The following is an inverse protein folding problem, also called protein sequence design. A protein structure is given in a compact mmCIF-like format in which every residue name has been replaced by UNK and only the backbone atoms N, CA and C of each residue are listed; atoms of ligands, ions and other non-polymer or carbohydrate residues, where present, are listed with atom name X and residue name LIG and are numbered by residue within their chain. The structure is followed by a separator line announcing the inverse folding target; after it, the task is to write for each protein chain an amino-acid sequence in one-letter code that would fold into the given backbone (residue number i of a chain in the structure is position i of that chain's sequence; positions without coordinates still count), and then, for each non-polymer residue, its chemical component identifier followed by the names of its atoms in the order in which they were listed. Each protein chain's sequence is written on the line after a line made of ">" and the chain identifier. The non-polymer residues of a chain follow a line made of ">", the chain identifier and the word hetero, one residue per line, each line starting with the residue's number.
data_IF_617097460219
#
_entry.id   IF_617097460219
#
_cell.length_a   1.000
_cell.length_b   1.000
_cell.length_c   1.000
_cell.angle_alpha   90.00
_cell.angle_beta   90.00
_cell.angle_gamma   90.00
#
_symmetry.space_group_name_H-M   'P 1'
#
loop_
_entity.id
_entity.type
_entity.pdbx_description
1 polymer ?
#
# COMPACT_ATOMS: atom_id res chain seq x y z
N UNK A 1 -26.05 41.45 -21.81
CA UNK A 1 -26.91 40.24 -20.56
C UNK A 1 -26.01 38.75 -21.01
N UNK A 2 -25.32 38.67 -21.74
CA UNK A 2 -24.67 37.50 -22.29
C UNK A 2 -23.28 37.66 -21.85
N UNK A 3 -22.45 38.45 -21.59
CA UNK A 3 -21.17 39.15 -21.95
C UNK A 3 -20.51 38.46 -20.91
N UNK A 4 -21.01 38.44 -19.77
CA UNK A 4 -20.71 37.64 -18.65
C UNK A 4 -20.69 35.99 -18.40
N UNK A 5 -21.48 35.30 -19.17
CA UNK A 5 -21.62 33.98 -19.11
C UNK A 5 -20.74 33.78 -20.04
N UNK A 6 -20.06 33.88 -20.86
CA UNK A 6 -19.18 33.12 -22.07
C UNK A 6 -17.90 33.56 -22.05
N UNK A 7 -16.40 33.05 -21.78
CA UNK A 7 -15.31 33.41 -22.60
C UNK A 7 -14.92 34.05 -23.54
N UNK A 8 -14.29 35.15 -23.88
CA UNK A 8 -14.56 35.79 -25.34
C UNK A 8 -13.31 36.35 -25.67
N UNK A 9 -12.63 35.49 -26.63
CA UNK A 9 -11.07 35.97 -27.12
C UNK A 9 -10.69 37.10 -27.33
N UNK A 10 -9.69 37.82 -26.47
CA UNK A 10 -9.62 39.45 -26.62
C UNK A 10 -9.96 40.04 -25.71
N UNK A 11 -11.49 39.63 -25.13
CA UNK A 11 -12.17 40.33 -23.80
C UNK A 11 -11.68 39.73 -22.54
N UNK A 12 -11.81 38.38 -22.36
CA UNK A 12 -11.97 37.55 -21.25
C UNK A 12 -10.44 37.28 -20.76
N UNK A 13 -10.25 37.37 -19.52
CA UNK A 13 -9.00 37.21 -19.14
C UNK A 13 -8.57 35.36 -19.12
N UNK A 14 -7.90 35.49 -19.85
CA UNK A 14 -7.49 33.78 -20.02
C UNK A 14 -6.81 33.03 -19.07
N UNK A 15 -5.63 33.94 -18.10
CA UNK A 15 -5.47 33.34 -17.21
C UNK A 15 -6.40 33.02 -15.66
N UNK A 16 -7.59 33.36 -16.12
CA UNK A 16 -8.37 32.79 -15.15
C UNK A 16 -8.92 31.69 -15.57
N UNK A 17 -8.68 31.01 -16.68
CA UNK A 17 -8.71 29.70 -17.51
C UNK A 17 -8.04 28.45 -17.06
N UNK A 18 -7.26 29.21 -16.56
CA UNK A 18 -5.45 28.41 -16.20
C UNK A 18 -5.61 27.39 -15.04
N UNK A 19 -5.74 26.41 -14.97
CA UNK A 19 -6.15 25.46 -13.95
C UNK A 19 -7.72 25.32 -13.45
N UNK A 20 -8.57 25.66 -14.53
CA UNK A 20 -9.83 25.00 -14.40
C UNK A 20 -10.36 24.11 -14.64
N UNK A 21 -11.33 23.18 -14.11
CA UNK A 21 -11.63 21.55 -14.75
C UNK A 21 -12.76 21.90 -15.12
N UNK A 22 -13.16 21.45 -16.42
CA UNK A 22 -14.90 21.24 -16.75
C UNK A 22 -16.01 20.06 -15.89
N UNK A 23 -16.56 21.39 -15.15
CA UNK A 23 -18.08 20.16 -14.28
C UNK A 23 -18.46 19.15 -15.15
N UNK A 24 -18.83 19.71 -16.51
CA UNK A 24 -19.89 18.74 -17.02
C UNK A 24 -19.22 18.20 -18.29
N UNK A 25 -19.81 17.72 -19.12
CA UNK A 25 -19.14 17.06 -20.51
C UNK A 25 -19.47 18.66 -21.55
N UNK A 26 -18.73 18.58 -22.16
CA UNK A 26 -18.53 19.77 -22.87
C UNK A 26 -19.02 19.26 -24.66
N UNK A 27 -19.91 19.05 -25.66
CA UNK A 27 -19.95 18.95 -26.80
C UNK A 27 -18.94 19.62 -27.68
N UNK A 28 -18.67 19.09 -29.15
CA UNK A 28 -17.74 20.28 -29.64
C UNK A 28 -18.46 21.29 -30.43
N UNK A 29 -18.33 21.85 -30.93
CA UNK A 29 -18.39 23.61 -30.75
C UNK A 29 -19.89 24.08 -29.98
N UNK A 30 -19.48 23.33 -29.01
CA UNK A 30 -20.58 24.15 -27.60
C UNK A 30 -19.22 25.28 -27.10
N UNK A 31 -20.05 26.61 -26.74
CA UNK A 31 -19.39 27.55 -25.81
C UNK A 31 -18.79 26.71 -24.58
N UNK A 32 -17.66 27.12 -23.86
CA UNK A 32 -17.81 27.01 -22.82
C UNK A 32 -18.46 27.94 -22.14
N UNK A 33 -19.15 27.74 -20.95
CA UNK A 33 -19.46 29.18 -20.05
C UNK A 33 -18.59 28.86 -18.48
N UNK A 34 -18.93 30.08 -18.03
CA UNK A 34 -18.20 30.08 -16.76
C UNK A 34 -18.95 29.26 -15.68
N UNK A 35 -19.93 29.18 -15.70
CA UNK A 35 -20.94 28.13 -14.81
C UNK A 35 -20.03 26.51 -15.17
N UNK A 36 -19.91 26.28 -16.42
CA UNK A 36 -19.48 24.84 -16.63
C UNK A 36 -17.79 24.58 -16.35
N UNK A 37 -17.18 25.71 -15.81
CA UNK A 37 -15.69 25.56 -15.59
C UNK A 37 -15.54 25.80 -13.45
N UNK A 38 -14.90 24.92 -12.94
CA UNK A 38 -14.59 25.45 -11.53
C UNK A 38 -13.45 25.60 -10.85
N UNK A 39 -12.89 26.62 -10.50
CA UNK A 39 -11.70 27.43 -10.53
C UNK A 39 -10.79 26.12 -9.37
N UNK A 40 -9.71 26.10 -8.90
CA UNK A 40 -8.90 25.83 -7.62
C UNK A 40 -9.56 26.53 -6.64
N UNK A 41 -9.74 26.17 -5.65
CA UNK A 41 -10.49 26.72 -4.43
C UNK A 41 -12.06 26.56 -4.43
N UNK A 42 -12.62 26.45 -5.58
CA UNK A 42 -14.06 26.39 -5.61
C UNK A 42 -14.70 24.90 -5.35
N UNK A 43 -15.98 25.32 -4.54
CA UNK A 43 -16.77 24.37 -4.09
C UNK A 43 -17.26 23.63 -5.18
N UNK A 44 -16.63 21.86 -4.92
CA UNK A 44 -16.71 20.69 -6.33
C UNK A 44 -15.31 20.61 -7.03
N UNK A 45 -14.30 21.64 -6.79
CA UNK A 45 -13.08 21.63 -7.72
C UNK A 45 -12.79 20.04 -7.56
N UNK A 46 -12.05 19.63 -6.19
CA UNK A 46 -11.56 18.31 -5.96
C UNK A 46 -12.70 17.58 -6.36
N UNK A 47 -13.67 17.29 -6.25
CA UNK A 47 -14.84 16.29 -7.45
C UNK A 47 -14.74 16.73 -8.64
N UNK A 48 -14.14 17.68 -9.27
CA UNK A 48 -14.11 17.73 -10.78
C UNK A 48 -12.84 17.41 -11.43
N UNK A 49 -12.14 17.63 -10.43
CA UNK A 49 -10.66 17.48 -10.80
C UNK A 49 -9.92 15.92 -10.55
N UNK A 50 -11.19 15.13 -10.44
CA UNK A 50 -10.80 13.27 -10.32
C UNK A 50 -11.03 12.83 -11.17
N UNK A 51 -10.14 12.02 -11.42
CA UNK A 51 -10.35 10.93 -12.75
C UNK A 51 -11.49 9.85 -12.53
N UNK A 52 -12.18 9.31 -13.79
CA UNK A 52 -13.43 8.39 -13.39
C UNK A 52 -12.76 7.31 -12.44
N UNK A 53 -13.87 7.11 -11.48
CA UNK A 53 -13.86 5.89 -10.49
C UNK A 53 -12.61 6.06 -9.46
N UNK A 54 -11.87 7.22 -9.35
CA UNK A 54 -10.78 8.12 -8.31
C UNK A 54 -11.69 8.50 -7.20
N UNK A 55 -11.14 8.27 -6.42
CA UNK A 55 -11.43 9.11 -4.82
C UNK A 55 -10.44 10.14 -4.18
N UNK A 56 -10.71 11.05 -3.32
CA UNK A 56 -9.57 11.89 -2.66
C UNK A 56 -10.11 11.37 -1.33
N UNK A 57 -8.37 10.98 -0.93
CA UNK A 57 -8.33 10.62 0.62
C UNK A 57 -7.48 11.23 1.33
N UNK A 58 -7.64 12.18 2.71
CA UNK A 58 -7.41 12.94 3.32
C UNK A 58 -6.08 12.03 4.19
N UNK A 59 -4.14 12.49 4.44
CA UNK A 59 -3.44 11.91 5.36
C UNK A 59 -3.12 12.98 5.94
N UNK A 60 -3.16 12.75 7.26
CA UNK A 60 -2.34 13.40 8.20
C UNK A 60 -1.12 13.49 8.16
N UNK A 61 -0.17 14.92 8.40
CA UNK A 61 1.33 14.18 8.08
C UNK A 61 1.76 15.67 8.62
N UNK A 62 2.69 15.60 9.20
CA UNK A 62 3.77 16.86 9.73
C UNK A 62 4.72 17.02 9.16
N UNK A 63 5.85 17.88 9.16
CA UNK A 63 6.98 18.76 8.81
C UNK A 63 8.19 17.39 8.36
N UNK A 64 7.95 16.16 9.26
CA UNK A 64 8.79 15.48 9.43
C UNK A 64 8.74 14.44 8.29
N UNK A 65 7.01 14.58 8.92
CA UNK A 65 6.50 13.20 7.28
C UNK A 65 5.78 13.59 5.91
N UNK A 66 5.89 15.23 5.58
CA UNK A 66 5.36 15.48 4.68
C UNK A 66 6.20 16.32 3.77
N UNK A 67 7.50 16.01 3.67
CA UNK A 67 8.65 16.24 2.97
C UNK A 67 9.01 17.85 3.29
N UNK A 68 8.59 18.04 4.48
CA UNK A 68 9.35 19.85 5.08
C UNK A 68 8.25 20.67 4.60
N UNK A 69 7.08 20.57 3.69
CA UNK A 69 6.50 21.60 3.15
C UNK A 69 6.85 21.66 1.09
N UNK A 70 7.52 20.54 1.19
CA UNK A 70 7.85 20.35 -0.79
C UNK A 70 7.04 19.85 -1.60
N UNK A 71 5.95 19.47 -0.96
CA UNK A 71 4.95 18.94 -1.74
C UNK A 71 3.89 19.80 -2.05
N UNK A 72 3.89 19.63 -3.71
CA UNK A 72 2.69 20.61 -4.25
C UNK A 72 1.29 19.90 -4.83
N UNK A 73 0.15 20.38 -4.57
CA UNK A 73 -0.93 19.98 -5.63
C UNK A 73 -0.28 19.88 -7.20
N UNK A 74 -0.50 18.38 -7.57
CA UNK A 74 -0.12 17.89 -8.96
C UNK A 74 1.38 16.82 -8.52
N UNK A 75 1.94 17.19 -7.82
CA UNK A 75 3.10 16.38 -7.22
C UNK A 75 2.64 14.67 -6.91
N UNK A 76 3.67 13.88 -7.52
CA UNK A 76 3.06 12.58 -7.34
C UNK A 76 4.19 12.03 -5.55
N UNK A 77 3.69 11.18 -5.46
CA UNK A 77 4.30 10.88 -3.46
C UNK A 77 4.05 9.35 -3.71
N UNK A 78 5.48 8.40 -3.37
CA UNK A 78 4.99 7.50 -2.55
C UNK A 78 4.76 7.22 -0.61
N UNK A 79 4.04 6.55 -0.50
CA UNK A 79 3.53 6.03 0.82
C UNK A 79 4.26 5.49 1.87
N UNK A 80 5.07 5.75 2.57
CA UNK A 80 5.77 4.82 3.80
C UNK A 80 5.10 4.72 4.88
N UNK A 81 5.08 3.09 5.22
CA UNK A 81 3.90 3.06 6.85
C UNK A 81 5.20 3.03 7.52
N UNK A 82 5.24 3.22 8.68
CA UNK A 82 6.38 2.99 9.57
C UNK A 82 5.43 2.35 11.12
N UNK A 83 5.87 1.21 11.54
CA UNK A 83 4.91 0.69 12.73
C UNK A 83 5.80 -0.18 13.22
N UNK A 84 5.26 -0.59 14.58
CA UNK A 84 5.94 -1.46 15.80
C UNK A 84 5.12 -2.88 15.69
N UNK A 85 5.33 -3.59 15.35
CA UNK A 85 5.10 -4.86 15.58
C UNK A 85 5.22 -5.42 17.14
N UNK A 86 4.42 -5.62 18.07
CA UNK A 86 4.77 -6.85 19.29
C UNK A 86 4.08 -7.76 19.18
N UNK A 87 4.44 -8.24 20.08
CA UNK A 87 4.02 -10.16 20.67
C UNK A 87 3.62 -9.22 22.35
N UNK A 88 2.93 -10.59 22.51
CA UNK A 88 2.30 -10.91 24.01
C UNK A 88 3.52 -11.10 25.16
N UNK A 89 4.85 -11.40 24.27
CA UNK A 89 5.84 -11.91 25.24
C UNK A 89 6.86 -10.54 25.28
N UNK A 90 7.74 -10.41 26.67
CA UNK A 90 8.36 -9.81 26.89
C UNK A 90 9.51 -9.40 25.83
N UNK A 91 9.42 -9.51 24.65
CA UNK A 91 10.48 -9.31 23.81
C UNK A 91 10.25 -8.09 23.38
N UNK A 92 11.44 -7.42 22.68
CA UNK A 92 11.36 -5.97 21.95
C UNK A 92 10.40 -5.83 20.62
N UNK A 93 9.65 -5.07 20.48
CA UNK A 93 9.06 -4.75 18.85
C UNK A 93 9.80 -4.87 18.10
N UNK A 94 8.93 -5.72 16.91
CA UNK A 94 9.83 -5.06 15.47
C UNK A 94 9.61 -3.98 15.08
N UNK A 95 10.38 -3.25 14.60
CA UNK A 95 10.12 -1.85 14.28
C UNK A 95 10.22 -1.98 12.40
N UNK A 96 9.50 -1.96 11.56
CA UNK A 96 9.32 -2.17 10.35
C UNK A 96 8.83 -0.43 9.45
N UNK A 97 9.18 -0.10 8.60
CA UNK A 97 9.11 0.90 7.59
C UNK A 97 8.89 -0.06 5.81
N UNK A 98 7.78 0.09 5.60
CA UNK A 98 7.25 -0.50 4.35
C UNK A 98 6.50 0.64 3.25
N UNK A 99 6.98 0.70 1.80
CA UNK A 99 6.17 1.54 1.00
C UNK A 99 5.22 1.06 0.47
N UNK A 100 3.70 0.93 1.00
CA UNK A 100 2.69 0.40 0.76
C UNK A 100 1.91 1.12 -0.48
N UNK A 101 2.45 1.90 -0.71
CA UNK A 101 1.34 2.88 -2.34
C UNK A 101 2.57 3.86 -3.04
N UNK A 102 2.72 3.14 -4.30
CA UNK A 102 3.36 4.39 -5.20
C UNK A 102 2.78 5.19 -5.79
N UNK A 103 2.67 6.29 -6.69
CA UNK A 103 2.91 7.35 -7.49
C UNK A 103 1.25 7.45 -7.24
N UNK A 104 1.39 7.95 -6.03
CA UNK A 104 -0.02 8.90 -5.79
C UNK A 104 -0.21 10.31 -6.14
N UNK A 105 -1.42 11.08 -6.83
CA UNK A 105 -1.13 12.23 -7.28
C UNK A 105 -1.58 13.21 -6.00
N UNK A 106 -1.07 13.89 -5.64
CA UNK A 106 -1.58 15.21 -4.73
C UNK A 106 -2.20 15.93 -5.67
N UNK A 107 -3.48 16.26 -4.70
CA UNK A 107 -4.62 17.29 -4.93
C UNK A 107 -4.54 18.19 -4.44
N UNK A 108 -4.14 18.07 -3.11
CA UNK A 108 -4.68 19.40 -1.77
C UNK A 108 -2.97 19.39 -1.03
N UNK A 109 -3.27 20.41 -0.70
CA UNK A 109 -2.41 20.26 0.42
C UNK A 109 -3.15 21.13 1.55
N UNK A 110 -3.42 20.84 3.01
CA UNK A 110 -4.21 21.27 3.66
C UNK A 110 -5.71 21.48 3.01
N UNK A 111 -6.20 22.72 2.98
CA UNK A 111 -7.87 23.15 1.94
C UNK A 111 -7.05 23.85 0.76
N UNK A 112 -5.43 23.87 0.19
CA UNK A 112 -4.88 24.51 -0.89
C UNK A 112 -4.63 23.56 -1.99
N UNK A 113 -5.72 23.71 -2.57
CA UNK A 113 -5.53 22.75 -4.28
C UNK A 113 -4.25 23.91 -5.30
N UNK A 114 -4.17 25.10 -4.79
CA UNK A 114 -3.01 25.77 -5.36
C UNK A 114 -1.80 26.15 -5.33
N UNK A 115 -0.64 26.03 -5.73
CA UNK A 115 0.80 26.72 -5.24
C UNK A 115 0.73 27.99 -4.98
N UNK A 116 0.65 28.47 -3.52
CA UNK A 116 1.00 29.59 -3.01
C UNK A 116 2.37 30.32 -4.12
N UNK A 117 1.61 31.92 -4.92
CA UNK A 117 2.58 32.35 -5.08
C UNK A 117 3.28 33.56 -4.11
N UNK A 118 4.67 33.57 -4.00
CA UNK A 118 4.76 35.14 -3.11
C UNK A 118 4.82 36.16 -4.03
N UNK A 119 4.71 37.69 -3.71
CA UNK A 119 4.38 38.64 -4.39
C UNK A 119 5.96 38.93 -5.57
N UNK A 120 7.03 38.10 -4.77
CA UNK A 120 8.19 37.87 -6.07
C UNK A 120 7.90 36.61 -6.87
N UNK A 121 6.62 36.29 -7.40
CA UNK A 121 6.61 35.64 -8.30
C UNK A 121 6.83 33.88 -7.65
N UNK A 122 7.73 33.87 -6.79
CA UNK A 122 8.24 32.64 -6.54
C UNK A 122 7.22 31.34 -5.44
N UNK A 123 7.02 30.05 -5.72
CA UNK A 123 6.33 29.22 -4.63
C UNK A 123 6.94 29.86 -3.72
N UNK A 124 5.72 30.05 -2.58
CA UNK A 124 5.75 29.52 -1.10
C UNK A 124 5.73 28.67 -0.74
N UNK A 125 6.57 27.70 0.21
CA UNK A 125 6.62 26.38 0.66
C UNK A 125 6.25 26.88 2.61
N UNK A 126 4.73 25.97 2.27
CA UNK A 126 4.36 26.55 3.88
C UNK A 126 4.42 25.25 4.44
N UNK A 127 4.38 24.83 5.63
CA UNK A 127 4.07 23.53 6.48
C UNK A 127 2.93 23.25 6.49
N UNK A 128 2.26 21.99 6.30
CA UNK A 128 0.87 22.08 5.81
C UNK A 128 0.45 20.70 6.87
N UNK A 129 -0.38 20.55 7.00
CA UNK A 129 -0.92 19.23 8.63
C UNK A 129 -1.65 18.06 7.55
N UNK A 130 -2.14 18.23 6.85
CA UNK A 130 -2.94 17.28 5.68
C UNK A 130 -2.43 17.44 4.23
N UNK A 131 -2.42 16.08 4.13
CA UNK A 131 -2.41 16.06 2.33
C UNK A 131 -3.62 15.36 1.50
N UNK A 132 -4.31 15.82 0.44
CA UNK A 132 -5.54 14.98 -0.11
C UNK A 132 -4.82 14.11 -1.35
N UNK A 133 -4.84 12.98 -1.66
CA UNK A 133 -4.80 12.31 -2.57
C UNK A 133 -5.38 11.74 -3.19
N UNK A 134 -5.30 11.66 -4.64
CA UNK A 134 -6.41 10.38 -5.55
C UNK A 134 -6.04 9.37 -5.43
N UNK A 135 -6.59 8.68 -5.14
CA UNK A 135 -6.46 6.83 -4.84
C UNK A 135 -7.91 6.66 -5.77
N UNK A 136 -7.43 5.05 -6.04
CA UNK A 136 -9.12 3.96 -6.25
C UNK A 136 -9.60 3.79 -5.17
N UNK A 137 -10.76 3.14 -5.00
CA UNK A 137 -11.32 3.03 -3.72
C UNK A 137 -11.23 1.85 -3.40
N UNK A 138 -9.74 0.49 -2.89
CA UNK A 138 -9.46 -0.18 -3.18
C UNK A 138 -8.08 0.54 -2.15
N UNK A 139 -7.73 0.92 -2.86
CA UNK A 139 -6.03 2.02 -2.58
C UNK A 139 -6.70 2.74 -0.92
N UNK A 140 -8.27 3.09 -0.97
CA UNK A 140 -8.49 4.18 -0.46
C UNK A 140 -9.43 3.12 1.29
N UNK A 141 -9.36 1.59 0.97
CA UNK A 141 -9.48 1.62 2.17
C UNK A 141 -8.21 0.66 2.67
N UNK A 142 -6.95 0.69 2.29
CA UNK A 142 -5.32 0.51 2.51
C UNK A 142 -5.13 1.26 2.99
N UNK A 143 -5.15 2.80 2.32
CA UNK A 143 -4.71 3.95 3.01
C UNK A 143 -5.42 3.78 4.62
N UNK A 144 -6.60 3.44 4.74
CA UNK A 144 -7.33 4.32 6.01
C UNK A 144 -7.05 2.86 7.23
N UNK A 145 -6.82 2.06 6.85
CA UNK A 145 -5.62 0.50 7.67
C UNK A 145 -4.27 1.29 7.72
N UNK A 146 -3.41 1.69 7.35
CA UNK A 146 -2.26 1.97 7.47
C UNK A 146 -2.55 3.08 8.13
N UNK A 147 -3.54 4.34 8.30
CA UNK A 147 -3.38 5.09 9.48
C UNK A 147 -3.48 4.86 10.73
N UNK A 148 -4.60 3.55 10.92
CA UNK A 148 -4.50 2.68 11.65
C UNK A 148 -2.94 2.22 12.49
N UNK A 149 -2.36 1.63 11.64
CA UNK A 149 -0.81 0.18 12.16
C UNK A 149 -0.19 1.30 12.17
N UNK A 150 -0.04 2.79 12.06
CA UNK A 150 1.25 3.24 12.46
C UNK A 150 1.18 4.83 11.70
N UNK A 151 2.66 5.06 11.87
CA UNK A 151 2.66 6.66 10.89
C UNK A 151 3.40 6.34 9.36
N UNK A 152 2.19 7.47 9.01
CA UNK A 152 2.49 7.61 7.25
C UNK A 152 3.27 8.38 7.07
N UNK A 153 4.44 8.19 6.18
CA UNK A 153 5.57 9.06 5.66
C UNK A 153 5.37 9.09 3.87
N UNK A 154 5.29 10.25 3.73
CA UNK A 154 5.57 10.64 1.53
C UNK A 154 6.92 10.76 1.41
N UNK A 155 7.03 10.45 0.51
CA UNK A 155 8.79 10.05 -0.34
C UNK A 155 7.77 11.04 -1.58
N UNK A 156 8.61 12.06 -2.02
CA UNK A 156 8.65 13.10 -3.10
C UNK A 156 8.95 11.93 -4.60
N UNK A 157 8.08 11.64 -5.36
CA UNK A 157 8.85 11.00 -6.78
C UNK A 157 9.72 11.71 -7.37
N UNK A 158 10.77 11.60 -7.97
CA UNK A 158 11.46 12.36 -9.46
C UNK A 158 10.27 11.99 -10.23
N UNK A 159 9.95 13.11 -11.18
CA UNK A 159 9.35 13.15 -12.71
C UNK A 159 10.17 11.94 -13.82
N UNK A 160 11.03 11.65 -12.73
CA UNK A 160 12.41 10.77 -14.06
C UNK A 160 11.67 9.38 -13.75
N UNK A 161 11.32 9.33 -12.53
CA UNK A 161 10.70 7.56 -12.14
C UNK A 161 9.47 7.31 -13.13
N UNK A 162 8.69 8.08 -13.20
CA UNK A 162 7.20 7.78 -13.95
C UNK A 162 8.02 7.50 -15.17
N UNK A 163 8.84 7.96 -15.95
CA UNK A 163 9.30 7.54 -17.21
C UNK A 163 9.89 6.05 -17.45
N UNK A 164 10.51 5.74 -16.12
CA UNK A 164 11.03 4.17 -16.15
C UNK A 164 9.95 2.69 -15.99
N UNK A 165 9.42 3.63 -14.82
CA UNK A 165 7.61 2.92 -14.52
C UNK A 165 7.40 2.52 -16.04
N UNK A 166 6.97 3.36 -16.85
CA UNK A 166 6.17 3.09 -18.05
C UNK A 166 6.61 2.38 -18.95
N UNK A 167 8.01 2.76 -19.22
CA UNK A 167 9.12 1.60 -19.97
C UNK A 167 8.99 0.05 -19.49
N UNK A 168 9.10 -0.04 -18.16
CA UNK A 168 8.49 -1.28 -17.56
C UNK A 168 7.55 -2.17 -17.79
N UNK A 169 6.59 -1.17 -17.53
CA UNK A 169 5.42 -1.58 -17.77
C UNK A 169 4.70 -1.98 -18.99
N UNK A 170 5.20 -1.20 -19.83
CA UNK A 170 5.50 -2.00 -21.05
C UNK A 170 6.03 -2.77 -21.50
N UNK A 171 7.11 -3.07 -21.19
CA UNK A 171 7.97 -4.16 -21.20
C UNK A 171 7.56 -5.30 -20.71
N UNK A 172 7.03 -5.31 -19.31
CA UNK A 172 6.20 -6.16 -18.94
C UNK A 172 4.71 -6.72 -19.66
N UNK A 173 4.12 -5.77 -20.29
CA UNK A 173 3.03 -6.23 -20.96
C UNK A 173 1.40 -5.72 -20.05
N UNK A 174 1.99 -4.90 -19.19
CA UNK A 174 0.78 -4.47 -18.36
C UNK A 174 -0.06 -3.67 -19.15
N UNK A 175 0.92 -2.32 -19.43
CA UNK A 175 0.25 -1.70 -20.63
C UNK A 175 0.17 -2.08 -22.58
N UNK A 176 -0.49 -2.52 -22.55
CA UNK A 176 -1.02 -3.08 -23.97
C UNK A 176 -1.44 -1.85 -25.08
N UNK A 177 -0.93 -1.31 -26.20
CA UNK A 177 -0.94 -0.72 -27.19
C UNK A 177 -1.65 -0.92 -28.01
N UNK A 178 -2.49 -1.23 -28.42
CA UNK A 178 -3.04 -1.50 -29.66
C UNK A 178 -2.21 -1.94 -31.28
N UNK A 179 -1.97 -1.90 -31.93
CA UNK A 179 -0.71 -1.94 -33.20
C UNK A 179 -1.70 -1.39 -34.19
N UNK A 180 -2.57 -0.85 -34.18
CA UNK A 180 -3.80 0.30 -34.52
C UNK A 180 -3.98 1.03 -33.98
N UNK A 181 -3.35 1.64 -32.65
CA UNK A 181 -3.59 2.89 -32.29
C UNK A 181 -3.45 4.61 -33.03
N UNK A 182 -3.65 5.02 -33.00
CA UNK A 182 -3.55 6.31 -33.66
C UNK A 182 -2.72 7.08 -32.53
N UNK A 183 -1.87 7.83 -32.85
CA UNK A 183 -0.82 8.76 -32.02
C UNK A 183 -0.93 9.50 -30.99
N UNK A 184 -2.89 9.54 -31.15
CA UNK A 184 -3.57 10.36 -29.69
C UNK A 184 -3.99 9.72 -28.60
N UNK A 185 -4.27 8.27 -29.16
CA UNK A 185 -4.88 7.50 -28.43
C UNK A 185 -3.82 6.41 -27.56
N UNK A 186 -2.82 6.55 -28.21
CA UNK A 186 -1.34 6.07 -27.78
C UNK A 186 -1.07 7.01 -26.52
N UNK A 187 -0.67 8.12 -27.08
CA UNK A 187 -0.33 9.12 -25.99
C UNK A 187 -1.33 9.24 -24.49
N UNK A 188 -2.47 9.31 -25.35
CA UNK A 188 -3.56 8.88 -23.88
C UNK A 188 -3.63 8.10 -23.24
N UNK A 189 -3.17 6.70 -23.65
CA UNK A 189 -2.96 5.37 -23.01
C UNK A 189 -1.99 5.29 -22.30
N UNK A 190 -0.37 6.40 -22.83
CA UNK A 190 0.13 6.13 -21.84
C UNK A 190 0.44 7.38 -21.18
N UNK A 191 -0.33 8.50 -21.40
CA UNK A 191 -0.61 9.31 -20.08
C UNK A 191 -1.70 8.55 -19.07
N UNK A 192 -2.74 7.80 -19.73
CA UNK A 192 -3.58 7.40 -18.14
C UNK A 192 -2.70 6.13 -17.72
N UNK A 193 -1.66 5.19 -18.01
CA UNK A 193 -1.02 4.46 -17.67
C UNK A 193 -0.19 5.29 -16.49
N UNK A 194 0.60 6.06 -16.78
CA UNK A 194 1.55 7.42 -16.27
C UNK A 194 0.95 7.55 -15.12
N UNK A 195 -0.63 7.89 -14.73
CA UNK A 195 -1.37 8.38 -13.97
C UNK A 195 -1.98 7.27 -12.54
N UNK A 196 -2.05 6.33 -12.95
CA UNK A 196 -2.62 5.25 -12.33
C UNK A 196 -1.76 4.85 -11.18
N UNK A 197 -1.86 4.85 -9.76
CA UNK A 197 -1.73 4.54 -8.38
C UNK A 197 -1.10 2.80 -8.44
N UNK A 198 0.11 2.87 -8.02
CA UNK A 198 0.83 1.53 -8.17
C UNK A 198 0.88 1.16 -6.47
N UNK A 199 0.21 -0.66 -6.37
CA UNK A 199 -0.42 -0.51 -5.11
C UNK A 199 0.51 -2.66 -4.95
N UNK A 200 1.50 -2.69 -6.34
CA UNK A 200 1.91 -3.80 -6.22
C UNK A 200 3.76 -3.34 -5.79
N UNK A 201 4.76 -4.45 -5.79
CA UNK A 201 5.55 -4.54 -5.76
C UNK A 201 6.48 -3.61 -4.84
N UNK A 202 5.59 -3.45 -3.06
CA UNK A 202 5.85 -3.25 -1.84
C UNK A 202 7.10 -3.38 -1.67
N UNK A 203 8.21 -2.34 -1.10
CA UNK A 203 9.36 -2.97 -0.25
C UNK A 203 9.01 -2.35 0.91
N UNK A 204 10.04 -3.50 2.16
CA UNK A 204 10.22 -3.32 3.18
C UNK A 204 11.55 -3.42 3.66
N UNK A 205 11.57 -2.33 4.91
CA UNK A 205 12.89 -2.66 5.44
C UNK A 205 12.63 -2.54 7.59
N UNK A 206 13.46 -3.78 7.90
CA UNK A 206 13.10 -3.62 9.30
C UNK A 206 14.14 -3.12 9.76
N UNK A 207 13.98 -2.99 11.42
CA UNK A 207 14.81 -2.04 12.52
C UNK A 207 16.48 -2.70 12.68
N UNK A 208 16.51 -4.47 12.02
CA UNK A 208 17.57 -5.12 11.94
C UNK A 208 18.36 -4.22 11.26
N UNK A 209 17.70 -4.08 9.73
CA UNK A 209 18.59 -3.69 8.88
C UNK A 209 18.76 -2.55 8.88
N UNK A 210 18.24 -1.92 9.67
CA UNK A 210 19.23 -0.42 9.87
C UNK A 210 20.02 0.07 10.97
N UNK A 211 19.96 -1.00 12.33
CA UNK A 211 20.76 -1.12 13.15
C UNK A 211 21.05 -2.72 13.80
N UNK A 212 22.26 -3.27 14.26
CA UNK A 212 22.73 -4.42 14.42
C UNK A 212 21.88 -4.58 15.79
N UNK A 213 21.27 -4.00 16.46
CA UNK A 213 21.00 -3.77 17.87
C UNK A 213 19.25 -3.77 18.06
N UNK A 214 18.60 -4.14 16.79
CA UNK A 214 17.08 -4.13 16.70
C UNK A 214 17.04 -5.36 16.07
N UNK A 215 15.40 -5.94 15.80
CA UNK A 215 15.04 -7.25 15.35
C UNK A 215 15.22 -7.10 13.77
N UNK A 216 14.70 -7.88 13.86
CA UNK A 216 14.56 -8.39 12.09
C UNK A 216 13.72 -9.01 11.39
N UNK A 217 13.19 -9.97 12.86
CA UNK A 217 11.71 -10.80 12.99
C UNK A 217 10.73 -10.47 13.37
N UNK A 218 9.38 -10.72 13.22
CA UNK A 218 8.54 -10.99 13.83
C UNK A 218 8.58 -11.88 15.05
N UNK A 219 8.20 -10.97 16.37
CA UNK A 219 7.97 -11.75 17.51
C UNK A 219 7.67 -13.04 17.49
N UNK A 220 7.77 -13.90 18.14
CA UNK A 220 7.02 -15.45 18.14
C UNK A 220 5.95 -15.26 19.15
N UNK A 221 4.80 -15.39 19.09
CA UNK A 221 3.66 -15.59 20.04
C UNK A 221 3.64 -16.72 21.28
N UNK A 222 4.24 -16.20 22.00
CA UNK A 222 4.39 -17.12 23.34
C UNK A 222 3.40 -18.25 23.32
N UNK A 223 3.76 -19.69 23.58
CA UNK A 223 2.87 -21.20 23.31
C UNK A 223 2.18 -20.60 24.16
N UNK A 224 0.93 -20.87 24.76
CA UNK A 224 -0.50 -20.62 25.90
C UNK A 224 0.20 -21.20 27.10
N UNK A 225 0.13 -20.83 28.12
CA UNK A 225 0.75 -21.72 29.04
C UNK A 225 0.19 -23.06 29.49
N UNK A 226 1.16 -23.68 29.47
CA UNK A 226 0.75 -24.96 29.61
C UNK A 226 0.04 -25.22 31.05
N UNK A 227 -1.45 -25.82 30.98
CA UNK A 227 -2.57 -25.89 31.77
C UNK A 227 -1.83 -26.40 32.87
N UNK A 228 -1.74 -25.93 34.37
CA UNK A 228 -1.04 -26.60 35.40
C UNK A 228 -1.42 -28.43 35.24
N UNK A 229 -0.62 -29.14 35.00
CA UNK A 229 -0.67 -30.80 34.90
C UNK A 229 -1.34 -30.92 36.98
N UNK A 230 -2.27 -31.60 36.90
CA UNK A 230 -2.55 -32.04 38.10
C UNK A 230 -1.56 -32.96 38.21
N UNK A 231 -0.51 -32.85 39.13
CA UNK A 231 0.09 -34.17 39.67
C UNK A 231 -0.92 -34.53 40.81
N UNK A 232 -1.92 -35.37 40.51
CA UNK A 232 -2.56 -36.37 41.96
C UNK A 232 -1.15 -36.44 42.27
N UNK A 233 -0.74 -36.23 43.02
CA UNK A 233 0.28 -37.18 44.52
C UNK A 233 -0.39 -38.35 44.43
N UNK A 234 0.59 -39.46 43.54
CA UNK A 234 0.27 -40.71 43.89
C UNK A 234 0.92 -41.42 44.97
N UNK A 235 0.20 -42.08 46.22
CA UNK A 235 1.07 -42.97 46.89
C UNK A 235 2.06 -43.51 46.85
N UNK A 236 3.49 -43.82 48.07
CA UNK A 236 4.33 -44.41 47.45
C UNK A 236 3.61 -46.03 47.82
N UNK A 237 3.55 -46.82 46.43
CA UNK A 237 3.60 -47.64 45.72
C UNK A 237 5.08 -48.68 46.06
N UNK A 238 4.92 -49.95 46.42
CA UNK A 238 6.39 -51.16 46.82
C UNK A 238 6.94 -50.91 45.51
N UNK A 239 8.27 -51.54 45.54
CA UNK A 239 9.37 -52.23 44.89
C UNK A 239 8.91 -53.17 43.86
N UNK A 240 9.26 -52.44 42.99
CA UNK A 240 8.72 -53.93 41.34
C UNK A 240 10.15 -53.78 40.51
N UNK A 241 10.67 -54.93 40.50
CA UNK A 241 11.96 -55.13 39.96
C UNK A 241 11.59 -54.67 38.44
N UNK A 242 13.46 -54.66 37.67
CA UNK A 242 13.68 -53.80 36.34
C UNK A 242 12.88 -54.73 34.87
N UNK A 243 12.53 -54.15 34.53
CA UNK A 243 11.59 -54.60 33.29
C UNK A 243 12.54 -54.34 32.15
N UNK A 244 12.69 -55.24 31.31
CA UNK A 244 12.99 -55.61 30.19
C UNK A 244 13.40 -54.34 29.40
N UNK A 245 14.34 -54.16 28.07
CA UNK A 245 14.18 -53.25 27.45
C UNK A 245 12.94 -53.73 26.42
N UNK A 246 11.71 -52.97 25.94
CA UNK A 246 10.56 -53.02 25.45
C UNK A 246 11.51 -52.80 24.27
N UNK A 247 12.32 -53.52 23.03
CA UNK A 247 12.63 -53.80 21.63
C UNK A 247 11.22 -52.73 20.58
N UNK A 248 11.72 -51.96 20.39
CA UNK A 248 10.33 -50.56 19.52
C UNK A 248 10.71 -51.49 17.88
N UNK A 249 10.37 -52.33 17.42
CA UNK A 249 10.46 -52.49 15.90
C UNK A 249 9.90 -51.17 15.21
N UNK A 250 10.85 -51.30 14.04
CA UNK A 250 11.02 -50.09 12.78
C UNK A 250 9.46 -49.30 13.12
N UNK A 251 9.07 -48.38 12.82
CA UNK A 251 7.88 -47.87 12.63
C UNK A 251 8.32 -46.87 11.53
N UNK A 252 7.00 -47.06 10.46
CA UNK A 252 6.79 -45.50 9.30
C UNK A 252 5.73 -44.51 9.54
N UNK A 253 6.49 -43.43 9.68
CA UNK A 253 5.36 -42.10 9.62
C UNK A 253 5.06 -41.86 8.57
N UNK A 254 3.92 -41.39 7.98
CA UNK A 254 3.29 -40.93 7.00
C UNK A 254 2.08 -39.41 7.68
N UNK A 255 2.92 -38.65 6.82
CA UNK A 255 2.27 -37.39 6.46
C UNK A 255 1.57 -36.61 5.77
N UNK A 256 0.48 -36.95 5.86
CA UNK A 256 -1.01 -35.71 4.63
C UNK A 256 -1.26 -34.63 5.56
N UNK A 257 -0.41 -32.94 4.53
CA UNK A 257 -1.03 -32.08 5.24
C UNK A 257 -0.54 -31.84 6.88
N UNK A 258 -1.41 -31.71 7.55
CA UNK A 258 -0.75 -31.25 9.17
C UNK A 258 -1.29 -32.39 10.10
N UNK A 259 -1.54 -33.54 9.42
CA UNK A 259 -1.86 -34.68 10.30
C UNK A 259 -0.48 -35.91 10.01
N UNK A 260 -0.27 -36.44 11.17
CA UNK A 260 0.66 -37.76 10.76
C UNK A 260 0.84 -38.77 11.78
N UNK A 261 0.74 -39.87 11.08
CA UNK A 261 0.26 -40.77 11.34
C UNK A 261 1.31 -41.52 12.04
N UNK A 262 1.85 -42.61 12.74
CA UNK A 262 2.85 -43.43 13.20
C UNK A 262 2.57 -44.69 13.03
N UNK A 263 2.85 -45.88 12.28
CA UNK A 263 1.93 -47.31 12.11
C UNK A 263 3.16 -47.94 12.43
N UNK A 264 3.39 -49.11 13.29
CA UNK A 264 4.26 -50.06 13.57
C UNK A 264 4.10 -51.25 12.55
N UNK A 265 5.15 -51.52 11.76
CA UNK A 265 5.61 -52.51 11.03
C UNK A 265 5.48 -53.87 11.77
N UNK A 266 4.60 -54.59 11.86
CA UNK A 266 4.87 -55.75 12.12
C UNK A 266 5.57 -56.97 11.60
N UNK A 267 6.77 -57.28 11.40
CA UNK A 267 7.25 -58.13 10.58
C UNK A 267 7.02 -59.97 11.19
N UNK A 268 6.16 -60.36 10.98
CA UNK A 268 5.30 -61.99 11.02
C UNK A 268 6.44 -62.60 10.32
N UNK A 269 7.23 -63.22 10.47
CA UNK A 269 8.31 -64.50 10.09
C UNK A 269 7.38 -65.79 9.79
N UNK A 270 7.51 -65.53 8.15
CA UNK A 270 6.74 -66.91 7.97
C UNK A 270 8.17 -68.14 8.03
N UNK A 271 8.10 -68.78 9.00
CA UNK A 271 8.50 -70.17 8.91
C UNK A 271 8.05 -71.27 7.92
N UNK A 272 8.57 -71.02 6.52
CA UNK A 272 7.78 -72.38 6.24
C UNK A 272 8.54 -73.46 6.42
N UNK A 273 8.00 -74.06 6.92
CA UNK A 273 8.46 -75.99 6.88
C UNK A 273 8.29 -76.72 5.95
N UNK A 274 9.66 -77.16 5.60
CA UNK A 274 9.61 -78.16 4.64
C UNK A 274 9.84 -79.54 4.81
N UNK A 275 8.89 -79.90 4.41
CA UNK A 275 9.27 -82.00 4.15
C UNK A 275 7.90 -82.69 3.19
N UNK A 276 8.62 -82.94 2.56
CA UNK A 276 8.41 -84.31 1.63
C UNK A 276 7.64 -84.28 0.52
#
# INVERSE_FOLDING_TARGET
>A
LVQDAYFIDGESDMNKLMGTVVRYPVTAGEPVTQGSLVAPGDRGFLAAALGPGMRAVTVPVSAMTGVAGFVFPGDRVDLVLTQEVSSNSDDRPLKTAETVLRNLRVLATDQTTEQTKGEDGKTVVSVFRTVTLEVTPKIAEKVAVAQTLGTISLVLRSIADNQSELERAIASGDVQIPANATPEQEEKILKAAMARPIDKGTTFTTGGDVSRFQRSTVPTKAPPPSAPSNQYASAPAASSAPSAPVYRGPSVRVTRGNATTETQISTKAAVGGLLT
#
